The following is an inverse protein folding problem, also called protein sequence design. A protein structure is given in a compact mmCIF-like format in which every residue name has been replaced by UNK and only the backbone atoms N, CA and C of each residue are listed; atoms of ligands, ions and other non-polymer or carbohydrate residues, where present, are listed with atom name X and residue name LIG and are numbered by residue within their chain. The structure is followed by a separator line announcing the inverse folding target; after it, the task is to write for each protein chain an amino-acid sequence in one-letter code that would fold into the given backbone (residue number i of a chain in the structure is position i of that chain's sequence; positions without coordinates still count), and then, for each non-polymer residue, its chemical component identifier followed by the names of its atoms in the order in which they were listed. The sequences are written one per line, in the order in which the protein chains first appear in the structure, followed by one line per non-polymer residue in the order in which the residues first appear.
data_IF_527572067330
#
_entry.id   IF_527572067330
#
_cell.length_a   1.000
_cell.length_b   1.000
_cell.length_c   1.000
_cell.angle_alpha   90.00
_cell.angle_beta   90.00
_cell.angle_gamma   90.00
#
_symmetry.space_group_name_H-M   'P 1'
#
loop_
_entity.id
_entity.type
_entity.pdbx_description
1 polymer ?
#
# COMPACT_ATOMS: atom_id res chain seq x y z
N UNK A 1 -9.10 -7.26 -5.69
CA UNK A 1 -9.87 -7.73 -4.13
C UNK A 1 -9.74 -6.70 -3.65
N UNK A 2 -10.92 -5.98 -3.32
CA UNK A 2 -11.00 -5.05 -1.80
C UNK A 2 -11.15 -5.69 -0.30
N UNK A 3 -10.31 -5.36 0.66
CA UNK A 3 -10.39 -5.52 1.34
C UNK A 3 -11.43 -4.25 2.64
N UNK A 4 -12.30 -4.39 3.14
CA UNK A 4 -13.38 -3.41 3.47
C UNK A 4 -13.47 -3.79 4.98
N UNK A 5 -13.51 -2.79 5.58
CA UNK A 5 -13.54 -2.56 7.12
C UNK A 5 -14.37 -1.51 7.64
N UNK A 6 -14.91 -1.36 8.96
CA UNK A 6 -15.70 -0.36 9.05
C UNK A 6 -15.42 1.08 8.82
N UNK A 7 -14.34 1.44 9.03
CA UNK A 7 -13.73 2.46 8.37
C UNK A 7 -12.46 2.91 7.20
N UNK A 8 -12.40 2.26 6.99
CA UNK A 8 -11.45 1.85 5.96
C UNK A 8 -12.03 1.35 4.72
N UNK A 9 -10.91 1.42 3.60
CA UNK A 9 -10.68 0.12 2.24
C UNK A 9 -9.25 -0.06 2.27
N UNK A 10 -8.90 -1.24 1.29
CA UNK A 10 -7.57 -1.33 0.77
C UNK A 10 -8.00 -2.33 -0.71
N UNK A 11 -7.27 -1.53 -1.80
CA UNK A 11 -7.64 -2.51 -2.87
C UNK A 11 -6.21 -3.51 -2.88
N UNK A 12 -6.09 -4.59 -3.51
CA UNK A 12 -5.66 -5.69 -3.81
C UNK A 12 -5.27 -5.81 -5.50
N UNK A 13 -4.64 -5.57 -6.33
CA UNK A 13 -4.83 -6.51 -7.50
C UNK A 13 -3.63 -7.24 -7.85
N UNK A 14 -3.81 -8.73 -8.59
CA UNK A 14 -2.76 -9.70 -8.45
C UNK A 14 -2.41 -9.68 -9.78
N UNK A 15 -1.07 -9.09 -10.27
CA UNK A 15 -0.41 -8.83 -10.93
C UNK A 15 -0.36 -10.42 -11.93
N UNK A 16 -0.61 -10.47 -13.55
CA UNK A 16 -0.44 -11.16 -14.29
C UNK A 16 1.25 -12.00 -13.93
N UNK A 17 1.83 -11.01 -14.14
CA UNK A 17 3.59 -11.23 -14.36
C UNK A 17 4.47 -11.50 -12.84
N UNK A 18 3.01 -12.19 -11.72
CA UNK A 18 3.44 -12.74 -10.18
C UNK A 18 3.60 -11.11 -9.31
N UNK A 19 3.26 -11.71 -7.96
CA UNK A 19 3.06 -10.24 -7.18
C UNK A 19 1.43 -9.77 -7.03
N UNK A 20 1.48 -8.85 -6.44
CA UNK A 20 0.45 -7.54 -5.68
C UNK A 20 0.70 -6.30 -5.73
N UNK A 21 0.02 -5.65 -6.62
CA UNK A 21 -0.34 -4.02 -6.41
C UNK A 21 -1.03 -3.83 -5.45
N UNK A 22 -0.49 -3.29 -4.51
CA UNK A 22 -1.47 -3.07 -3.32
C UNK A 22 -1.99 -1.25 -3.78
N UNK A 23 -3.15 -0.59 -3.44
CA UNK A 23 -3.73 0.75 -3.79
C UNK A 23 -4.77 1.21 -3.33
N UNK A 24 -5.27 2.22 -2.75
CA UNK A 24 -6.60 2.95 -2.48
C UNK A 24 -6.71 2.84 -1.10
N UNK A 25 -5.71 2.78 -0.16
CA UNK A 25 -5.80 2.43 1.08
C UNK A 25 -6.28 3.76 1.44
N UNK A 26 -7.27 3.74 2.17
CA UNK A 26 -7.93 5.04 2.70
C UNK A 26 -9.09 4.42 3.79
N UNK A 27 -8.44 5.28 5.05
CA UNK A 27 -9.63 5.64 6.28
C UNK A 27 -10.19 6.85 6.41
N UNK A 28 -11.01 7.08 6.88
CA UNK A 28 -12.13 7.70 7.00
C UNK A 28 -11.83 9.04 7.81
N UNK A 29 -11.45 10.02 7.65
CA UNK A 29 -10.83 11.25 8.27
C UNK A 29 -10.88 11.36 9.67
N UNK A 30 -12.61 10.96 10.22
CA UNK A 30 -12.35 11.18 11.68
C UNK A 30 -11.88 10.04 12.25
N UNK A 31 -11.74 9.00 11.58
CA UNK A 31 -11.10 7.42 12.49
C UNK A 31 -9.55 7.56 12.13
N UNK A 32 -8.79 8.43 11.54
CA UNK A 32 -7.11 8.62 11.95
C UNK A 32 -6.70 8.71 12.77
N UNK A 33 -5.34 8.16 12.95
CA UNK A 33 -4.47 8.29 13.88
C UNK A 33 -5.28 6.94 15.11
N UNK A 34 -6.00 5.99 15.01
CA UNK A 34 -6.75 5.13 15.65
C UNK A 34 -6.42 3.66 15.32
N UNK A 35 -5.45 3.57 14.37
CA UNK A 35 -4.43 2.16 14.22
C UNK A 35 -5.57 1.68 13.02
N UNK A 36 -6.61 2.45 12.28
CA UNK A 36 -7.06 1.35 11.47
C UNK A 36 -6.59 1.08 10.17
N UNK A 37 -5.31 2.40 9.95
CA UNK A 37 -5.03 2.07 8.53
C UNK A 37 -4.10 0.99 8.99
N UNK A 38 -2.97 0.49 9.97
CA UNK A 38 -2.29 -0.62 10.14
C UNK A 38 -2.57 -2.08 10.11
N UNK A 39 -4.63 -1.39 10.91
CA UNK A 39 -5.35 -3.15 10.51
C UNK A 39 -4.86 -3.26 9.15
N UNK A 40 -5.64 -2.67 8.16
CA UNK A 40 -5.93 -2.92 6.71
C UNK A 40 -4.54 -3.10 6.35
N UNK A 41 -3.40 -2.20 6.64
CA UNK A 41 -2.03 -3.34 6.32
C UNK A 41 -1.91 -4.37 6.68
N UNK A 42 -2.25 -4.75 7.68
CA UNK A 42 -1.66 -5.96 8.03
C UNK A 42 -3.07 -7.22 7.49
N UNK A 43 -3.87 -6.73 7.60
CA UNK A 43 -5.01 -7.22 6.72
C UNK A 43 -4.62 -7.80 4.97
N UNK A 44 -3.93 -7.13 4.58
CA UNK A 44 -3.59 -6.50 3.05
C UNK A 44 -2.73 -7.81 2.94
N UNK A 45 -1.28 -7.42 3.87
CA UNK A 45 -0.09 -8.54 3.44
C UNK A 45 -0.25 -9.92 3.80
N UNK A 46 -2.03 -10.37 4.95
CA UNK A 46 -1.60 -11.79 4.52
C UNK A 46 -2.89 -12.58 3.28
N UNK A 47 -3.20 -11.51 2.64
CA UNK A 47 -4.19 -12.10 1.72
C UNK A 47 -2.50 -11.62 0.26
N UNK A 48 -2.01 -10.47 0.35
CA UNK A 48 -1.23 -10.27 -1.00
C UNK A 48 0.07 -11.58 -1.29
N UNK A 49 0.33 -11.83 -2.67
CA UNK A 49 1.08 -12.81 -3.08
C UNK A 49 2.42 -11.31 -2.83
N UNK A 50 3.47 -11.84 -2.71
CA UNK A 50 5.34 -11.27 -2.71
C UNK A 50 5.34 -11.35 -4.19
N UNK A 51 5.81 -10.58 -5.06
CA UNK A 51 6.49 -8.95 -4.37
C UNK A 51 5.09 -8.25 -3.93
N UNK A 52 5.36 -7.56 -3.45
CA UNK A 52 4.10 -6.25 -3.22
C UNK A 52 4.17 -4.69 -3.65
N UNK A 53 3.89 -4.66 -4.77
CA UNK A 53 4.24 -2.65 -5.07
C UNK A 53 3.09 -2.32 -4.80
N UNK A 54 3.65 -0.38 -4.58
CA UNK A 54 2.88 0.18 -4.28
C UNK A 54 3.08 1.60 -4.87
N UNK A 55 2.77 2.46 -4.96
CA UNK A 55 2.99 3.89 -5.70
C UNK A 55 2.48 5.08 -4.25
N UNK A 56 3.28 5.84 -4.02
CA UNK A 56 3.13 6.68 -3.20
C UNK A 56 3.14 7.67 -3.84
N UNK A 57 1.79 8.74 -3.73
CA UNK A 57 1.09 9.72 -4.68
C UNK A 57 1.12 11.09 -3.33
N UNK A 58 1.69 12.15 -4.32
CA UNK A 58 1.33 13.05 -3.36
C UNK A 58 -0.32 13.65 -3.91
N UNK A 59 -1.07 13.35 -4.81
CA UNK A 59 -2.32 13.69 -5.20
C UNK A 59 -3.27 13.89 -4.35
N UNK A 60 -2.88 12.68 -2.86
CA UNK A 60 -4.46 13.05 -2.12
C UNK A 60 -3.54 13.36 -1.00
N UNK A 61 -3.00 14.84 -1.21
CA UNK A 61 -3.17 15.93 -0.05
C UNK A 61 -2.13 15.13 0.95
N UNK A 62 -1.15 14.03 1.34
CA UNK A 62 -0.31 13.59 1.95
C UNK A 62 0.92 14.20 1.90
N UNK A 63 1.97 14.06 3.02
CA UNK A 63 3.36 14.37 2.72
C UNK A 63 3.95 13.40 2.43
N UNK A 64 4.40 13.25 0.99
CA UNK A 64 5.28 11.79 0.71
C UNK A 64 6.39 11.04 1.68
N UNK A 65 7.11 11.75 1.81
CA UNK A 65 8.04 11.64 3.05
C UNK A 65 7.77 10.84 4.29
N UNK A 66 6.23 11.46 4.85
CA UNK A 66 5.36 10.29 5.53
C UNK A 66 4.76 9.61 5.08
N UNK A 67 4.44 8.96 4.23
CA UNK A 67 4.29 7.74 3.15
C UNK A 67 5.30 7.14 3.87
N UNK A 68 6.34 7.19 2.74
CA UNK A 68 7.63 6.23 2.91
C UNK A 68 7.85 6.07 3.96
N UNK A 69 7.76 6.72 4.95
CA UNK A 69 8.44 6.22 6.44
C UNK A 69 7.42 5.42 7.21
N UNK A 70 5.96 5.68 6.51
CA UNK A 70 4.87 4.75 7.23
C UNK A 70 4.81 3.34 6.57
N UNK A 71 4.94 3.53 5.26
CA UNK A 71 5.08 2.04 4.55
C UNK A 71 6.47 1.12 4.64
N UNK A 72 7.26 1.54 5.46
CA UNK A 72 8.41 0.95 5.56
C UNK A 72 8.14 0.50 6.86
N UNK A 73 7.49 0.72 7.51
CA UNK A 73 7.27 0.11 9.07
C UNK A 73 6.60 -1.48 8.34
N UNK A 74 5.83 -1.68 7.04
CA UNK A 74 5.62 -3.15 6.70
C UNK A 74 6.30 -3.70 5.95
N UNK A 75 7.80 -2.88 6.56
CA UNK A 75 8.81 -3.93 4.91
C UNK A 75 8.74 -3.42 3.38
N UNK A 76 8.51 -2.60 3.48
CA UNK A 76 8.36 -2.07 1.81
C UNK A 76 9.37 -0.35 1.72
N UNK A 77 10.61 -1.50 0.85
CA UNK A 77 11.24 -0.14 0.70
C UNK A 77 11.33 0.82 -0.76
N UNK A 78 12.26 1.79 -1.03
CA UNK A 78 11.98 2.91 -2.30
C UNK A 78 12.53 2.13 -3.55
N UNK A 79 11.78 2.06 -4.69
CA UNK A 79 12.15 1.61 -5.50
C UNK A 79 12.46 2.25 -6.50
N UNK A 80 13.48 2.25 -6.84
CA UNK A 80 13.71 2.98 -8.64
C UNK A 80 14.02 2.37 -10.08
N UNK A 81 13.57 3.31 -10.29
CA UNK A 81 13.33 2.84 -11.88
C UNK A 81 11.69 2.26 -12.40
N UNK A 82 11.73 2.07 -13.19
CA UNK A 82 10.64 0.91 -13.81
C UNK A 82 10.50 -0.32 -14.32
N UNK A 83 9.84 -0.99 -13.52
CA UNK A 83 9.60 -2.50 -13.98
C UNK A 83 8.51 -2.77 -14.26
N UNK A 84 8.35 -3.74 -15.06
CA UNK A 84 7.17 -4.27 -15.47
C UNK A 84 6.14 -3.33 -16.60
N UNK A 85 6.90 -2.03 -16.59
CA UNK A 85 5.34 -0.62 -17.59
C UNK A 85 5.10 -0.02 -16.18
N UNK A 86 5.25 -0.43 -15.22
CA UNK A 86 4.81 0.52 -14.59
C UNK A 86 5.24 1.36 -13.46
N UNK A 87 5.24 2.39 -13.14
CA UNK A 87 5.95 3.63 -12.01
C UNK A 87 5.76 3.23 -10.88
N UNK A 88 6.32 2.11 -10.30
CA UNK A 88 5.46 2.23 -8.55
C UNK A 88 6.83 2.46 -8.24
N UNK A 89 6.70 2.88 -7.01
CA UNK A 89 8.09 3.63 -6.04
C UNK A 89 8.12 3.28 -4.87
N UNK A 90 7.28 2.11 -4.66
CA UNK A 90 7.70 1.38 -3.14
C UNK A 90 7.75 -0.44 -3.54
N UNK A 91 8.77 -1.23 -2.98
CA UNK A 91 8.54 -2.68 -3.00
C UNK A 91 8.75 -3.37 -1.49
N UNK A 92 8.04 -4.35 -1.95
CA UNK A 92 7.79 -5.29 -0.14
C UNK A 92 8.68 -6.67 -1.15
N UNK A 93 9.93 -6.96 -0.86
CA UNK A 93 10.03 -8.58 -1.37
C UNK A 93 9.84 -9.88 -0.86
N UNK A 94 10.52 -9.64 0.54
CA UNK A 94 9.88 -10.57 1.54
C UNK A 94 8.59 -10.36 2.41
#
# INVERSE_FOLDING_TARGET
MRIKRAHGSVELEFLKCGGTYLHSIAVDPDWRGRGYGTHLMEKAMEKASLPVYLLVSSELGGDPEMLFKWYKKFGFKKKRGRDVGYNYNMVRWE
#
